data_IF_957391570260
#
_entry.id   IF_957391570260
#
_cell.length_a   1.000
_cell.length_b   1.000
_cell.length_c   1.000
_cell.angle_alpha   90.00
_cell.angle_beta   90.00
_cell.angle_gamma   90.00
#
_symmetry.space_group_name_H-M   'P 1'
#
loop_
_entity.id
_entity.type
_entity.pdbx_description
1 polymer ?
#
# COMPACT_ATOMS: atom_id res chain seq x y z
N UNK A 1 27.24 -12.63 16.43
CA UNK A 1 27.00 -14.05 16.72
C UNK A 1 28.35 -14.35 15.81
N UNK A 2 28.95 -13.93 14.64
CA UNK A 2 29.99 -14.20 13.98
C UNK A 2 31.50 -14.25 14.83
N UNK A 3 31.42 -13.29 15.44
CA UNK A 3 32.50 -13.56 16.87
C UNK A 3 32.30 -14.22 17.98
N UNK A 4 31.47 -14.15 18.38
CA UNK A 4 31.36 -15.58 19.71
C UNK A 4 31.60 -16.48 18.88
N UNK A 5 30.90 -16.93 17.60
CA UNK A 5 31.39 -18.19 17.23
C UNK A 5 32.74 -18.72 16.88
N UNK A 6 33.86 -17.65 16.62
CA UNK A 6 35.27 -18.12 16.73
C UNK A 6 35.52 -18.75 18.44
N UNK A 7 35.04 -18.35 19.33
CA UNK A 7 34.80 -18.63 20.77
C UNK A 7 34.65 -19.75 21.03
N UNK A 8 33.25 -20.34 20.62
CA UNK A 8 32.46 -21.87 21.42
C UNK A 8 32.42 -23.06 19.59
N UNK A 9 31.88 -23.47 20.39
CA UNK A 9 31.46 -24.89 19.22
C UNK A 9 30.60 -25.06 17.89
N UNK A 10 30.89 -25.52 17.22
CA UNK A 10 29.88 -25.01 15.46
C UNK A 10 28.66 -25.10 15.62
N UNK A 11 28.16 -25.65 16.71
CA UNK A 11 26.89 -25.64 16.96
C UNK A 11 26.20 -24.73 17.44
N UNK A 12 27.24 -23.52 18.76
CA UNK A 12 26.58 -22.23 19.05
C UNK A 12 26.85 -20.99 17.61
N UNK A 13 27.10 -21.78 16.91
CA UNK A 13 27.04 -20.57 16.01
C UNK A 13 26.01 -20.20 14.82
N UNK A 14 24.80 -21.31 15.08
CA UNK A 14 23.71 -21.52 13.94
C UNK A 14 22.49 -20.76 14.89
N UNK A 15 22.19 -19.50 14.26
CA UNK A 15 20.98 -18.61 14.77
C UNK A 15 20.15 -19.41 14.43
N UNK A 16 19.15 -19.93 15.30
CA UNK A 16 17.63 -20.43 15.03
C UNK A 16 16.77 -18.90 14.78
N UNK A 17 16.12 -19.27 13.61
CA UNK A 17 15.55 -18.06 13.19
C UNK A 17 13.74 -18.61 12.89
N UNK A 18 12.93 -17.67 13.49
CA UNK A 18 11.66 -17.95 13.01
C UNK A 18 11.11 -16.51 12.36
N UNK A 19 10.74 -17.02 11.08
CA UNK A 19 10.01 -15.84 10.35
C UNK A 19 8.22 -15.94 10.46
N UNK A 20 7.89 -14.44 10.08
CA UNK A 20 6.54 -14.64 10.66
C UNK A 20 6.19 -13.68 9.39
N UNK A 21 5.10 -13.39 8.68
CA UNK A 21 4.35 -12.95 7.45
C UNK A 21 3.86 -11.57 8.62
N UNK A 22 4.24 -10.71 7.44
CA UNK A 22 4.17 -9.44 7.71
C UNK A 22 2.60 -8.82 7.47
N UNK A 23 2.02 -8.12 8.60
CA UNK A 23 0.79 -7.37 8.57
C UNK A 23 0.40 -6.14 7.72
N UNK A 24 2.28 -5.56 7.71
CA UNK A 24 1.98 -4.16 6.94
C UNK A 24 1.40 -4.07 5.33
N UNK A 25 1.88 -5.37 4.54
CA UNK A 25 1.01 -5.47 3.53
C UNK A 25 -0.28 -5.54 3.24
N UNK A 26 -0.97 -5.85 4.28
CA UNK A 26 -2.44 -6.68 3.92
C UNK A 26 -3.17 -5.91 3.85
N UNK A 27 -4.25 -5.86 2.96
CA UNK A 27 -4.89 -4.85 3.02
C UNK A 27 -6.65 -5.44 3.21
N UNK A 28 -7.28 -4.68 3.78
CA UNK A 28 -9.19 -5.08 3.77
C UNK A 28 -9.83 -5.45 2.17
N UNK A 29 -9.39 -4.15 1.48
CA UNK A 29 -9.87 -4.32 0.00
C UNK A 29 -9.36 -5.44 -0.90
N UNK A 30 -9.71 -6.21 -1.64
CA UNK A 30 -8.93 -7.41 -2.60
C UNK A 30 -8.37 -8.18 -1.32
N UNK A 31 -9.23 -8.74 -0.59
CA UNK A 31 -8.81 -9.37 0.43
C UNK A 31 -7.60 -10.67 0.35
N UNK A 32 -8.25 -11.67 -0.25
CA UNK A 32 -7.60 -12.56 -1.71
C UNK A 32 -6.57 -12.41 -2.24
N UNK A 33 -6.18 -11.23 -2.71
CA UNK A 33 -4.74 -11.13 -2.64
C UNK A 33 -3.81 -11.00 -1.40
N UNK A 34 -3.88 -11.53 -0.54
CA UNK A 34 -3.35 -11.36 0.70
C UNK A 34 -3.02 -12.67 0.80
N UNK A 35 -3.28 -13.21 0.45
CA UNK A 35 -2.76 -15.04 -0.14
C UNK A 35 -1.65 -15.28 -0.95
N UNK A 36 -1.67 -13.93 -1.99
CA UNK A 36 -0.47 -14.08 -3.11
C UNK A 36 0.83 -13.32 -1.88
N UNK A 37 0.65 -12.54 -1.38
CA UNK A 37 1.23 -11.84 -0.66
C UNK A 37 1.75 -12.99 0.71
N UNK A 38 1.58 -12.96 1.33
CA UNK A 38 2.02 -14.04 2.43
C UNK A 38 2.40 -15.39 1.87
N UNK A 39 2.36 -15.70 0.58
CA UNK A 39 2.82 -16.83 0.01
C UNK A 39 4.18 -16.66 -0.22
N UNK A 40 4.32 -15.28 -1.16
CA UNK A 40 5.88 -15.04 -1.09
C UNK A 40 6.85 -14.45 -0.05
N UNK A 41 6.26 -14.03 0.80
CA UNK A 41 6.66 -13.72 2.26
C UNK A 41 7.19 -15.38 2.85
N UNK A 42 6.46 -16.23 2.69
CA UNK A 42 6.38 -17.18 3.24
C UNK A 42 7.81 -18.19 2.22
N UNK A 43 7.84 -18.17 0.69
CA UNK A 43 8.41 -18.30 0.31
C UNK A 43 10.10 -17.60 0.07
N UNK A 44 10.05 -16.93 0.30
CA UNK A 44 11.37 -15.81 0.86
C UNK A 44 12.05 -16.33 2.04
N UNK A 45 11.13 -16.63 3.23
CA UNK A 45 11.81 -17.34 4.51
C UNK A 45 12.03 -18.27 4.15
N UNK A 46 11.32 -19.29 3.39
CA UNK A 46 11.76 -20.99 3.30
C UNK A 46 13.34 -20.70 2.29
N UNK A 47 13.05 -19.83 1.07
CA UNK A 47 14.80 -19.92 0.15
C UNK A 47 15.59 -19.18 1.50
N UNK A 48 15.48 -18.69 2.20
CA UNK A 48 16.71 -18.20 2.70
C UNK A 48 16.97 -19.30 3.98
N UNK A 49 16.52 -20.16 4.15
CA UNK A 49 16.59 -21.17 5.38
C UNK A 49 16.38 -21.25 6.50
N UNK A 50 15.24 -20.09 7.04
CA UNK A 50 14.83 -20.23 8.39
C UNK A 50 14.11 -21.77 9.22
N UNK A 51 14.32 -22.06 10.38
CA UNK A 51 13.98 -22.91 11.11
C UNK A 51 12.46 -23.05 11.64
N UNK A 52 12.06 -22.41 11.09
CA UNK A 52 10.58 -21.96 11.42
C UNK A 52 9.89 -21.02 10.94
N UNK A 53 8.25 -21.08 10.18
CA UNK A 53 7.33 -20.33 9.75
C UNK A 53 6.00 -20.40 10.20
N UNK A 54 5.79 -18.89 10.35
CA UNK A 54 4.46 -19.03 10.42
C UNK A 54 3.40 -17.72 9.79
N UNK A 55 2.37 -18.35 8.93
CA UNK A 55 1.72 -17.87 7.91
C UNK A 55 0.51 -17.38 8.81
N UNK A 56 0.49 -15.88 8.52
CA UNK A 56 -0.92 -15.30 9.41
C UNK A 56 -1.96 -15.69 8.38
N UNK A 57 -2.79 -16.15 8.26
CA UNK A 57 -4.38 -15.77 7.96
C UNK A 57 -4.66 -14.71 6.69
N UNK A 58 -5.31 -15.12 5.77
CA UNK A 58 -5.05 -13.54 5.16
C UNK A 58 -6.09 -12.43 5.45
N UNK A 59 -7.15 -12.97 6.30
CA UNK A 59 -8.10 -12.36 6.97
C UNK A 59 -8.15 -11.65 8.07
N UNK A 60 -6.74 -11.89 8.95
CA UNK A 60 -6.55 -11.84 10.53
C UNK A 60 -6.63 -9.99 10.73
N UNK A 61 -6.59 -9.14 9.62
CA UNK A 61 -6.64 -7.45 9.80
C UNK A 61 -7.85 -7.43 10.13
N UNK A 62 -8.98 -7.95 9.29
CA UNK A 62 -10.20 -7.47 9.43
C UNK A 62 -11.47 -7.91 10.40
N UNK A 63 -11.06 -9.54 10.25
CA UNK A 63 -11.87 -10.42 10.99
C UNK A 63 -11.07 -11.47 12.11
N UNK A 64 -11.92 -12.01 13.12
CA UNK A 64 -11.55 -13.13 13.69
C UNK A 64 -10.82 -14.34 12.81
N UNK A 65 -9.86 -14.81 12.49
CA UNK A 65 -9.87 -16.07 11.59
C UNK A 65 -10.17 -17.05 11.80
N UNK A 66 -11.22 -17.70 10.48
CA UNK A 66 -11.65 -19.19 10.58
C UNK A 66 -10.77 -19.95 10.39
N UNK A 67 -11.83 -21.46 10.49
CA UNK A 67 -10.97 -22.50 10.24
C UNK A 67 -10.86 -23.02 8.62
N UNK A 68 -11.46 -22.42 7.92
CA UNK A 68 -10.98 -22.15 6.66
C UNK A 68 -9.64 -21.22 6.70
N UNK A 69 -9.53 -19.98 7.04
CA UNK A 69 -8.96 -19.06 6.85
C UNK A 69 -7.11 -19.87 7.30
N UNK A 70 -7.70 -20.20 8.55
CA UNK A 70 -6.34 -21.22 8.99
C UNK A 70 -5.50 -22.06 8.18
N UNK A 71 -6.58 -22.90 7.40
CA UNK A 71 -6.41 -23.98 7.37
C UNK A 71 -5.87 -23.57 5.52
N UNK A 72 -6.03 -22.59 5.14
CA UNK A 72 -5.44 -22.30 3.95
C UNK A 72 -3.75 -21.73 4.26
N UNK A 73 -3.99 -20.77 5.70
CA UNK A 73 -2.13 -20.86 5.90
C UNK A 73 -1.36 -21.62 6.00
N UNK A 74 -1.96 -22.66 6.73
CA UNK A 74 -0.89 -23.91 7.01
C UNK A 74 -1.10 -24.09 5.59
N UNK A 75 -1.75 -24.63 4.50
CA UNK A 75 -1.64 -25.05 3.18
C UNK A 75 -0.48 -24.66 2.76
N UNK A 76 -0.19 -23.33 2.90
CA UNK A 76 0.60 -22.62 2.28
C UNK A 76 2.26 -23.00 2.29
N UNK A 77 2.16 -23.20 3.47
CA UNK A 77 3.55 -24.01 4.00
C UNK A 77 3.49 -25.78 3.18
N UNK A 78 2.79 -26.08 3.56
CA UNK A 78 2.58 -27.53 3.26
C UNK A 78 2.76 -27.22 1.00
N UNK A 79 2.58 -26.64 0.44
CA UNK A 79 2.72 -25.99 -0.68
C UNK A 79 4.14 -25.65 -1.29
N UNK A 80 5.06 -25.20 -0.67
CA UNK A 80 5.94 -25.21 -0.66
C UNK A 80 7.02 -26.12 -0.29
N UNK A 81 6.46 -27.15 1.24
CA UNK A 81 7.26 -28.16 1.17
C UNK A 81 6.86 -28.73 0.19
N UNK A 82 5.41 -29.52 0.16
CA UNK A 82 5.25 -30.81 -1.08
C UNK A 82 5.01 -31.00 -2.23
N UNK A 83 4.80 -29.64 -2.92
CA UNK A 83 4.78 -29.55 -4.21
C UNK A 83 6.07 -28.42 -4.58
N UNK A 84 6.19 -27.66 -4.04
CA UNK A 84 7.66 -26.59 -4.63
C UNK A 84 8.57 -27.19 -4.54
N UNK A 85 8.76 -27.77 -3.30
CA UNK A 85 10.29 -28.74 -2.51
C UNK A 85 11.02 -28.10 -2.01
N UNK A 86 10.65 -26.72 -1.74
CA UNK A 86 11.78 -26.04 -1.17
C UNK A 86 12.21 -26.42 -0.16
N UNK A 87 12.51 -27.44 0.61
CA UNK A 87 13.02 -28.07 1.80
C UNK A 87 14.17 -28.94 1.17
N UNK A 88 14.48 -29.10 -0.01
CA UNK A 88 15.56 -29.78 -0.71
C UNK A 88 16.69 -29.33 -0.84
N UNK A 89 16.80 -27.72 -1.02
CA UNK A 89 17.65 -27.55 -1.48
C UNK A 89 18.09 -26.49 -0.26
N UNK A 90 19.33 -26.63 0.35
CA UNK A 90 20.07 -25.76 1.33
C UNK A 90 20.74 -24.57 0.41
N UNK A 91 20.40 -23.23 0.65
CA UNK A 91 20.63 -22.40 0.23
C UNK A 91 20.96 -21.79 -1.39
N UNK A 92 19.73 -22.21 -1.96
CA UNK A 92 19.27 -22.04 -3.19
C UNK A 92 20.26 -20.69 -3.52
N UNK A 93 20.18 -20.12 -2.94
CA UNK A 93 20.91 -18.31 -3.86
C UNK A 93 22.48 -18.29 -3.87
N UNK A 94 22.99 -19.81 -3.19
CA UNK A 94 24.68 -19.23 -3.13
C UNK A 94 25.50 -19.36 -4.35
N UNK A 95 26.21 -18.23 -4.15
CA UNK A 95 26.96 -17.70 -5.49
C UNK A 95 26.14 -16.84 -6.83
N UNK A 96 25.46 -16.34 -6.59
CA UNK A 96 24.48 -15.85 -6.91
C UNK A 96 25.06 -14.21 -6.67
N UNK A 97 26.19 -13.44 -7.26
CA UNK A 97 26.86 -12.41 -7.33
C UNK A 97 25.98 -11.27 -6.62
N UNK A 98 24.83 -10.95 -7.27
CA UNK A 98 23.65 -9.89 -6.71
C UNK A 98 23.47 -10.20 -5.25
N UNK A 99 22.72 -11.57 -5.06
CA UNK A 99 22.92 -12.06 -3.76
C UNK A 99 23.65 -11.98 -2.54
N UNK A 100 24.77 -12.48 -2.99
CA UNK A 100 25.95 -12.23 -2.04
C UNK A 100 26.15 -11.13 -1.37
N UNK A 101 26.40 -9.81 -2.75
CA UNK A 101 27.03 -8.48 -2.48
C UNK A 101 25.78 -7.74 -1.85
N UNK A 102 24.44 -8.17 -2.00
CA UNK A 102 23.68 -7.29 -1.05
C UNK A 102 23.14 -7.66 0.46
N UNK A 103 23.51 -9.55 0.68
CA UNK A 103 23.42 -9.97 1.93
C UNK A 103 24.72 -9.01 2.75
N UNK A 104 25.89 -9.08 1.95
CA UNK A 104 27.06 -8.71 2.57
C UNK A 104 27.29 -6.77 2.69
N UNK A 105 26.23 -6.30 1.92
CA UNK A 105 26.00 -5.14 2.48
C UNK A 105 25.01 -4.87 3.24
N UNK A 106 23.73 -5.49 3.60
CA UNK A 106 23.12 -5.36 4.39
C UNK A 106 23.47 -5.55 6.00
N UNK A 107 24.53 -6.70 5.60
CA UNK A 107 24.94 -6.81 7.12
C UNK A 107 25.57 -5.94 7.36
N UNK A 108 26.52 -5.20 6.68
CA UNK A 108 27.68 -3.69 6.83
C UNK A 108 26.79 -2.81 8.11
N UNK A 109 25.31 -2.04 6.88
CA UNK A 109 24.64 -1.52 7.35
C UNK A 109 24.07 -2.32 8.93
N UNK A 110 23.45 -3.38 9.04
CA UNK A 110 23.25 -3.71 10.18
C UNK A 110 24.29 -3.54 11.35
N UNK A 111 25.77 -3.78 10.88
CA UNK A 111 26.64 -4.22 11.84
C UNK A 111 26.44 -2.53 12.47
N UNK A 112 26.80 -1.78 11.81
CA UNK A 112 27.03 -0.01 11.92
C UNK A 112 25.52 0.44 13.01
N UNK A 113 24.58 -0.25 12.59
CA UNK A 113 23.37 0.07 13.36
C UNK A 113 23.64 -0.40 15.17
N UNK A 114 24.16 -1.00 14.77
CA UNK A 114 24.14 -2.04 16.45
C UNK A 114 25.56 -1.14 17.07
N UNK A 115 26.48 -1.06 16.22
CA UNK A 115 27.41 -0.34 17.03
C UNK A 115 26.85 1.07 17.45
N UNK A 116 26.70 1.90 16.76
CA UNK A 116 25.78 3.32 17.24
C UNK A 116 24.97 2.90 18.41
N UNK A 117 23.82 2.17 18.53
CA UNK A 117 23.27 1.37 19.51
C UNK A 117 23.88 1.26 20.85
N UNK A 118 25.24 0.34 20.93
CA UNK A 118 25.71 -0.11 21.84
C UNK A 118 26.59 1.37 22.37
N UNK A 119 26.95 2.46 21.42
CA UNK A 119 27.91 3.51 22.14
C UNK A 119 27.16 4.50 22.49
N UNK A 120 25.78 4.07 22.31
CA UNK A 120 24.75 4.75 23.24
C UNK A 120 24.62 4.47 25.05
N UNK A 121 25.27 3.26 24.89
CA UNK A 121 24.79 2.84 26.33
C UNK A 121 23.86 1.44 26.24
N UNK A 122 23.53 0.65 24.72
CA UNK A 122 22.89 -0.45 24.63
C UNK A 122 21.88 -0.35 24.34
N UNK A 123 20.91 -1.70 24.05
CA UNK A 123 20.07 -1.23 23.52
C UNK A 123 18.63 -0.65 24.38
N UNK A 124 18.93 -1.17 25.57
CA UNK A 124 17.91 -0.96 26.61
C UNK A 124 18.35 0.91 27.55
N UNK A 125 18.88 1.22 27.10
CA UNK A 125 18.85 2.95 27.48
C UNK A 125 18.66 3.44 26.29
N UNK A 126 18.58 3.03 25.06
CA UNK A 126 17.92 3.63 23.72
C UNK A 126 16.72 3.03 23.37
N UNK A 127 16.09 2.07 23.81
CA UNK A 127 14.76 2.08 24.01
C UNK A 127 14.21 3.07 24.93
N UNK A 128 14.57 3.32 26.20
CA UNK A 128 14.29 4.05 27.32
C UNK A 128 14.07 5.21 27.13
N UNK A 129 15.51 5.90 26.04
CA UNK A 129 15.68 7.00 26.07
C UNK A 129 13.85 7.62 24.15
N UNK A 130 14.01 6.56 24.04
CA UNK A 130 12.89 6.62 22.56
C UNK A 130 13.48 6.59 21.41
N UNK A 131 14.84 6.68 21.31
CA UNK A 131 15.48 6.22 20.31
C UNK A 131 15.02 5.79 18.92
N UNK A 132 15.30 4.58 19.83
CA UNK A 132 14.86 3.73 18.39
C UNK A 132 13.33 3.71 17.91
N UNK A 133 12.35 3.90 18.93
CA UNK A 133 10.89 4.11 18.82
C UNK A 133 11.05 5.71 17.33
N UNK A 134 11.79 6.72 17.87
CA UNK A 134 12.13 7.45 16.68
C UNK A 134 12.21 6.95 15.41
N UNK A 135 13.44 6.41 15.63
CA UNK A 135 14.10 5.76 14.24
C UNK A 135 13.12 4.68 13.27
N UNK A 136 12.38 4.10 13.95
CA UNK A 136 11.46 3.03 13.74
C UNK A 136 9.95 4.25 12.74
N UNK A 137 9.91 5.09 13.98
CA UNK A 137 8.44 5.87 13.41
C UNK A 137 9.19 6.94 12.21
N UNK A 138 10.27 7.03 12.03
CA UNK A 138 10.23 7.85 10.66
C UNK A 138 11.27 7.24 9.60
N UNK A 139 11.57 6.04 9.69
CA UNK A 139 11.00 4.61 8.61
C UNK A 139 10.09 4.21 8.11
N UNK A 140 8.57 4.26 8.97
CA UNK A 140 7.15 4.19 8.94
C UNK A 140 6.16 5.37 8.29
N UNK A 141 7.09 6.64 9.04
CA UNK A 141 6.30 7.76 8.06
C UNK A 141 6.72 7.79 6.77
N UNK A 142 8.19 7.38 6.11
CA UNK A 142 8.51 8.13 4.88
C UNK A 142 8.51 6.60 4.12
N UNK A 143 7.78 5.51 4.78
CA UNK A 143 6.95 4.23 4.03
C UNK A 143 5.38 4.69 3.46
N UNK A 144 5.13 5.60 4.38
CA UNK A 144 3.61 5.63 4.25
C UNK A 144 3.42 6.62 3.69
N UNK A 145 4.33 7.50 3.54
CA UNK A 145 4.43 8.74 2.50
C UNK A 145 4.53 7.86 0.54
N UNK A 146 5.13 7.23 0.56
CA UNK A 146 5.84 6.14 -0.48
C UNK A 146 4.66 5.56 -0.87
N UNK A 147 3.38 5.55 0.00
CA UNK A 147 2.65 4.31 -0.47
C UNK A 147 1.23 5.30 -0.79
N UNK A 148 1.47 7.01 0.14
CA UNK A 148 0.40 7.81 -0.42
C UNK A 148 0.63 8.80 -1.52
N UNK A 149 1.58 8.80 -2.39
CA UNK A 149 2.26 9.47 -3.64
C UNK A 149 2.58 8.46 -4.65
N UNK A 150 1.76 6.72 -3.96
CA UNK A 150 1.65 5.73 -4.86
C UNK A 150 3.32 5.18 -5.97
N UNK A 151 4.14 5.76 -5.00
CA UNK A 151 6.04 5.10 -5.45
C UNK A 151 5.91 3.75 -4.72
N UNK A 152 5.04 3.68 -3.87
CA UNK A 152 4.94 1.90 -3.19
C UNK A 152 3.22 2.08 -3.10
N UNK A 153 3.20 0.75 -4.16
CA UNK A 153 1.65 0.74 -4.83
C UNK A 153 1.82 -0.93 -3.77
N UNK A 154 0.44 -0.36 -3.54
CA UNK A 154 -0.26 -1.87 -2.33
C UNK A 154 -1.92 -2.20 -3.48
N UNK A 155 -1.79 -2.94 -4.20
CA UNK A 155 -2.27 -3.78 -4.97
C UNK A 155 -3.83 -3.69 -4.34
N UNK A 156 -4.96 -2.72 -5.01
CA UNK A 156 -6.23 -3.27 -4.33
C UNK A 156 -6.57 -2.18 -3.36
N UNK A 157 -5.67 -1.49 -3.18
CA UNK A 157 -5.95 -0.30 -2.37
C UNK A 157 -5.03 0.68 -2.70
N UNK A 158 -4.12 1.47 -3.32
CA UNK A 158 -3.55 2.54 -3.61
C UNK A 158 -3.80 2.75 -5.05
N UNK A 159 -3.62 1.53 -6.13
CA UNK A 159 -3.61 0.86 -7.56
C UNK A 159 -4.17 -0.24 -7.58
N UNK A 160 -4.95 -0.34 -8.94
CA UNK A 160 -6.26 -1.31 -9.55
C UNK A 160 -7.04 -1.62 -8.11
N UNK A 161 -7.92 -0.76 -7.82
CA UNK A 161 -8.82 -0.96 -6.95
C UNK A 161 -9.86 -1.87 -7.74
N UNK A 162 -10.45 -2.95 -7.03
CA UNK A 162 -11.72 -3.44 -7.43
C UNK A 162 -12.93 -2.44 -7.28
N UNK A 163 -13.73 -2.27 -8.27
CA UNK A 163 -14.67 -0.63 -8.52
C UNK A 163 -15.97 -1.41 -7.48
N UNK A 164 -16.03 -2.62 -7.24
CA UNK A 164 -17.78 -3.13 -7.27
C UNK A 164 -17.38 -3.65 -5.99
N UNK A 165 -16.10 -4.12 -5.19
CA UNK A 165 -16.18 -4.29 -4.20
C UNK A 165 -16.58 -3.51 -2.82
N UNK A 166 -17.12 -3.35 -1.69
CA UNK A 166 -17.62 -2.96 -0.60
C UNK A 166 -17.16 -3.41 0.51
N UNK A 167 -16.33 -3.61 1.37
CA UNK A 167 -16.06 -3.86 2.42
C UNK A 167 -16.54 -3.58 3.73
N UNK A 168 -17.21 -2.59 4.06
CA UNK A 168 -17.57 -1.57 5.66
C UNK A 168 -18.24 -2.91 6.14
N UNK A 169 -18.94 -3.80 5.64
CA UNK A 169 -20.07 -5.05 6.25
C UNK A 169 -18.94 -6.14 6.78
N UNK A 170 -17.82 -6.47 6.43
CA UNK A 170 -16.61 -7.22 6.42
C UNK A 170 -15.84 -7.04 7.54
N UNK A 171 -15.68 -6.03 7.94
CA UNK A 171 -14.48 -5.29 9.12
C UNK A 171 -15.83 -5.48 10.18
N UNK A 172 -15.32 -6.73 11.42
CA UNK A 172 -15.23 -6.75 12.54
C UNK A 172 -14.80 -6.21 13.25
N UNK A 173 -15.81 -5.75 14.22
CA UNK A 173 -14.81 -4.37 15.12
C UNK A 173 -13.64 -5.58 15.98
N UNK A 174 -12.97 -5.64 16.16
CA UNK A 174 -11.92 -5.83 17.17
C UNK A 174 -12.26 -4.73 18.54
N UNK A 175 -13.08 -5.76 19.38
CA UNK A 175 -13.57 -5.30 20.37
C UNK A 175 -11.94 -4.95 21.53
N UNK A 176 -12.04 -4.19 21.53
CA UNK A 176 -10.95 -3.08 22.53
C UNK A 176 -10.07 -4.31 23.43
N UNK A 177 -8.74 -4.05 22.87
CA UNK A 177 -7.70 -4.84 23.90
C UNK A 177 -8.21 -6.02 25.14
N UNK A 178 -7.57 -7.32 24.90
CA UNK A 178 -7.86 -8.38 25.85
C UNK A 178 -6.73 -8.26 26.99
N UNK A 179 -6.63 -6.93 27.24
CA UNK A 179 -5.64 -6.72 28.75
C UNK A 179 -6.78 -6.66 29.30
N UNK A 180 -7.12 -7.71 30.23
CA UNK A 180 -8.00 -8.19 31.41
C UNK A 180 -7.76 -6.74 32.53
N UNK A 181 -8.71 -5.75 32.43
CA UNK A 181 -9.05 -4.89 33.28
C UNK A 181 -7.65 -4.52 34.36
N UNK A 182 -6.49 -4.43 34.40
CA UNK A 182 -5.40 -3.55 34.40
C UNK A 182 -4.99 -2.45 33.88
N UNK A 183 -5.44 -1.43 34.73
CA UNK A 183 -4.66 -0.45 34.45
C UNK A 183 -3.33 -0.32 33.81
N UNK A 184 -3.28 0.15 32.50
CA UNK A 184 -2.50 1.01 31.65
C UNK A 184 -1.74 1.78 32.57
N UNK A 185 -1.46 1.52 33.22
CA UNK A 185 -0.23 2.84 34.01
C UNK A 185 0.37 3.57 32.59
N UNK A 186 0.56 5.10 32.78
CA UNK A 186 0.88 5.74 31.98
C UNK A 186 2.00 4.82 31.14
N UNK A 187 2.26 5.17 29.73
CA UNK A 187 3.22 4.18 29.30
C UNK A 187 4.68 5.26 29.29
N UNK A 188 5.42 5.13 30.18
CA UNK A 188 6.79 5.37 30.38
C UNK A 188 7.70 5.43 29.32
N UNK A 189 7.36 4.78 28.57
CA UNK A 189 7.93 4.45 26.77
C UNK A 189 7.15 4.72 25.36
N UNK A 190 7.73 5.49 24.82
CA UNK A 190 7.41 6.27 23.61
C UNK A 190 6.51 4.77 22.88
N UNK A 191 5.53 4.98 22.06
CA UNK A 191 4.62 3.79 21.57
C UNK A 191 5.45 3.70 19.88
N UNK A 192 5.65 2.26 19.78
CA UNK A 192 5.73 2.66 18.00
C UNK A 192 4.45 2.46 17.10
N UNK A 193 4.51 2.88 16.23
CA UNK A 193 3.20 2.91 15.37
C UNK A 193 2.61 1.32 14.39
N UNK A 194 1.98 0.72 14.89
CA UNK A 194 1.40 -0.35 14.14
C UNK A 194 0.69 -0.16 13.16
N UNK A 195 0.47 1.29 12.30
CA UNK A 195 -0.75 1.20 11.07
C UNK A 195 0.19 0.53 10.25
N UNK A 196 -1.13 0.02 9.14
CA UNK A 196 -0.61 -0.72 7.85
C UNK A 196 -0.03 0.35 6.77
N UNK A 197 0.18 0.06 6.04
CA UNK A 197 0.32 0.89 4.87
C UNK A 197 -0.73 1.08 3.97
N UNK A 198 -2.09 0.18 3.98
CA UNK A 198 -3.13 0.82 3.31
C UNK A 198 -4.08 1.48 4.44
N UNK A 199 -3.94 1.73 5.52
CA UNK A 199 -4.86 2.06 6.78
C UNK A 199 -5.45 3.54 5.90
N UNK A 200 -4.71 4.27 5.40
CA UNK A 200 -5.34 5.66 5.32
C UNK A 200 -5.90 5.32 4.07
N UNK A 201 -5.70 4.86 2.92
CA UNK A 201 -6.46 4.45 1.79
C UNK A 201 -7.65 4.16 2.29
N UNK A 202 -7.84 3.27 3.26
CA UNK A 202 -9.25 2.57 3.63
C UNK A 202 -10.01 2.77 4.49
N UNK A 203 -9.56 3.54 5.03
CA UNK A 203 -10.23 4.50 5.97
C UNK A 203 -11.21 5.79 4.92
N UNK A 204 -10.65 6.44 4.25
CA UNK A 204 -10.88 7.25 3.23
C UNK A 204 -11.69 6.37 2.29
N UNK A 205 -11.66 5.52 1.61
CA UNK A 205 -12.78 4.50 1.47
C UNK A 205 -13.87 4.12 2.01
N UNK A 206 -13.50 3.80 3.18
CA UNK A 206 -14.69 3.15 3.61
C UNK A 206 -15.51 4.11 4.54
N UNK A 207 -14.78 5.37 4.51
CA UNK A 207 -15.92 6.95 4.42
C UNK A 207 -16.63 6.94 3.50
N UNK A 208 -16.12 7.09 2.55
CA UNK A 208 -17.13 6.91 0.70
C UNK A 208 -18.36 6.18 1.51
N UNK A 209 -18.15 4.51 1.64
CA UNK A 209 -19.13 3.54 1.90
C UNK A 209 -20.03 3.95 2.58
N UNK A 210 -19.38 4.51 4.08
CA UNK A 210 -20.41 4.89 5.30
C UNK A 210 -21.08 5.65 4.64
N UNK A 211 -20.79 6.50 3.78
CA UNK A 211 -21.81 7.76 3.62
C UNK A 211 -23.33 7.43 3.12
N UNK A 212 -23.24 6.54 2.49
CA UNK A 212 -24.33 6.18 1.65
C UNK A 212 -23.82 6.65 0.67
N UNK A 213 -23.59 7.64 0.19
CA UNK A 213 -23.13 8.79 -1.13
C UNK A 213 -22.13 7.84 -2.05
N UNK A 214 -22.23 7.16 -3.14
CA UNK A 214 -21.12 6.98 -4.19
C UNK A 214 -20.90 8.00 -5.39
N UNK A 215 -19.77 9.13 -5.07
CA UNK A 215 -19.86 10.40 -5.49
C UNK A 215 -19.35 9.52 -7.20
N UNK A 216 -20.07 10.45 -8.78
CA UNK A 216 -20.01 9.74 -9.83
C UNK A 216 -18.54 10.83 -10.66
N UNK A 217 -17.97 10.15 -10.84
CA UNK A 217 -16.83 10.53 -11.66
C UNK A 217 -16.95 10.31 -12.80
N UNK A 218 -17.06 11.41 -13.89
CA UNK A 218 -17.14 11.62 -15.00
C UNK A 218 -15.59 11.52 -15.80
N UNK A 219 -15.23 10.47 -16.96
CA UNK A 219 -13.55 10.91 -17.69
C UNK A 219 -14.24 11.53 -18.85
N UNK A 220 -14.09 12.66 -18.92
CA UNK A 220 -14.38 13.59 -20.17
C UNK A 220 -12.68 13.70 -20.86
N UNK A 221 -13.02 12.57 -21.81
CA UNK A 221 -11.70 12.32 -22.41
C UNK A 221 -11.82 12.66 -24.21
N UNK A 222 -10.72 13.36 -24.30
CA UNK A 222 -10.83 14.66 -25.75
C UNK A 222 -8.85 14.53 -26.54
N UNK A 223 -9.00 14.51 -27.71
CA UNK A 223 -7.61 15.26 -28.29
C UNK A 223 -6.77 13.75 -28.28
N UNK A 224 -5.17 13.97 -28.06
CA UNK A 224 -5.11 12.86 -28.41
C UNK A 224 -5.64 11.49 -28.02
N UNK A 225 -5.76 10.44 -28.88
CA UNK A 225 -5.90 9.07 -28.44
C UNK A 225 -4.77 8.16 -27.06
N UNK A 226 -3.34 8.61 -27.55
CA UNK A 226 -2.98 7.84 -26.48
C UNK A 226 -2.92 8.85 -24.86
N UNK A 227 -2.33 9.85 -25.19
CA UNK A 227 -2.15 10.40 -23.67
C UNK A 227 -4.07 10.46 -23.06
N UNK A 228 -5.02 10.55 -23.63
CA UNK A 228 -6.33 10.70 -23.36
C UNK A 228 -6.59 9.55 -22.32
N UNK A 229 -6.38 8.35 -23.39
CA UNK A 229 -6.34 7.30 -23.00
C UNK A 229 -5.39 7.16 -21.09
N UNK A 230 -4.40 6.93 -20.90
CA UNK A 230 -3.90 6.91 -20.30
C UNK A 230 -3.56 7.80 -19.07
N UNK A 231 -4.43 9.16 -18.95
CA UNK A 231 -4.76 9.87 -18.28
C UNK A 231 -5.97 9.56 -17.59
N UNK A 232 -7.18 8.95 -19.09
CA UNK A 232 -8.63 8.48 -17.95
C UNK A 232 -7.99 7.67 -17.42
N UNK A 233 -6.98 6.32 -17.47
CA UNK A 233 -6.77 5.13 -16.70
C UNK A 233 -6.56 5.48 -15.73
N UNK A 234 -5.29 6.56 -15.75
CA UNK A 234 -4.90 6.98 -13.69
C UNK A 234 -6.08 7.83 -13.08
N UNK A 235 -6.89 8.37 -13.73
CA UNK A 235 -7.68 9.36 -12.68
C UNK A 235 -8.72 8.40 -12.80
N UNK A 236 -9.03 7.08 -13.57
CA UNK A 236 -10.04 6.40 -13.07
C UNK A 236 -9.52 5.45 -11.78
N UNK A 237 -8.28 4.96 -11.81
CA UNK A 237 -7.86 4.49 -10.43
C UNK A 237 -8.03 4.99 -9.50
N UNK A 238 -7.05 6.32 -9.60
CA UNK A 238 -7.12 7.49 -8.37
C UNK A 238 -8.52 7.76 -7.54
N UNK A 239 -9.60 7.80 -8.19
CA UNK A 239 -11.00 8.16 -7.82
C UNK A 239 -11.66 6.78 -7.19
N UNK A 240 -11.65 5.77 -8.01
CA UNK A 240 -11.50 4.46 -7.70
C UNK A 240 -11.05 3.82 -6.62
N UNK A 241 -9.76 4.16 -6.01
CA UNK A 241 -9.11 4.04 -4.48
C UNK A 241 -10.07 4.66 -3.62
N UNK A 242 -10.73 5.85 -3.44
CA UNK A 242 -11.76 6.25 -2.32
C UNK A 242 -13.19 5.83 -2.46
N UNK A 243 -13.19 4.59 -3.50
CA UNK A 243 -14.69 4.18 -3.62
C UNK A 243 -15.70 5.05 -4.70
N UNK A 244 -14.81 5.83 -5.58
CA UNK A 244 -16.28 6.69 -6.48
C UNK A 244 -16.71 5.96 -7.80
N UNK A 245 -17.76 6.23 -8.26
CA UNK A 245 -18.32 5.46 -9.21
C UNK A 245 -17.71 6.35 -10.35
N UNK A 246 -16.82 5.54 -11.05
CA UNK A 246 -15.88 6.03 -12.39
C UNK A 246 -17.20 5.64 -13.64
N UNK A 247 -17.30 6.34 -14.53
CA UNK A 247 -17.83 6.59 -15.80
C UNK A 247 -17.33 6.94 -16.75
N UNK A 248 -16.74 5.96 -17.06
CA UNK A 248 -15.73 6.06 -18.46
C UNK A 248 -16.77 5.75 -20.01
N UNK A 249 -15.63 5.97 -20.69
CA UNK A 249 -15.94 6.20 -22.53
C UNK A 249 -14.70 6.10 -23.31
N UNK A 250 -15.55 6.36 -24.72
CA UNK A 250 -14.31 6.22 -25.71
C UNK A 250 -14.01 7.29 -26.38
N UNK A 251 -14.05 8.40 -25.68
CA UNK A 251 -13.62 9.72 -26.41
C UNK A 251 -14.64 10.50 -27.03
N UNK A 252 -14.61 12.13 -26.64
CA UNK A 252 -15.43 13.04 -27.33
C UNK A 252 -15.13 13.61 -28.54
N UNK A 253 -15.38 14.16 -29.36
CA UNK A 253 -15.25 14.85 -30.57
C UNK A 253 -15.26 16.80 -30.85
N UNK A 254 -16.20 16.89 -29.35
CA UNK A 254 -16.25 17.66 -29.02
C UNK A 254 -16.45 18.35 -27.67
N UNK A 255 -15.98 19.13 -26.55
CA UNK A 255 -15.76 19.74 -25.29
C UNK A 255 -17.17 19.63 -24.98
N UNK A 256 -18.70 20.38 -25.92
CA UNK A 256 -20.01 20.77 -25.06
C UNK A 256 -20.37 18.92 -25.33
N UNK A 257 -20.36 18.06 -26.25
CA UNK A 257 -20.41 16.95 -26.03
C UNK A 257 -20.25 16.42 -24.95
N UNK A 258 -18.98 16.48 -24.48
CA UNK A 258 -18.21 15.25 -23.12
C UNK A 258 -19.24 16.02 -22.01
N UNK A 259 -19.36 17.52 -21.99
CA UNK A 259 -19.47 17.78 -21.03
C UNK A 259 -21.49 17.53 -21.01
N UNK A 260 -22.33 17.72 -22.13
CA UNK A 260 -23.73 17.42 -22.20
C UNK A 260 -23.64 15.35 -21.45
N UNK A 261 -22.79 14.83 -22.26
CA UNK A 261 -22.83 13.47 -21.73
C UNK A 261 -22.95 13.19 -20.05
N UNK A 262 -21.78 14.30 -19.75
CA UNK A 262 -21.51 13.95 -18.06
C UNK A 262 -22.37 14.79 -17.03
N UNK A 263 -23.69 15.56 -17.43
CA UNK A 263 -24.37 16.07 -17.34
C UNK A 263 -25.62 15.06 -17.29
N UNK A 264 -25.91 14.88 -18.48
CA UNK A 264 -26.95 13.41 -18.49
C UNK A 264 -26.69 12.17 -17.56
N UNK A 265 -25.37 11.93 -17.69
CA UNK A 265 -24.74 10.98 -16.60
C UNK A 265 -24.86 11.18 -14.80
N UNK A 266 -25.30 12.16 -14.27
CA UNK A 266 -25.52 13.32 -13.54
C UNK A 266 -24.04 12.92 -12.87
N UNK A 267 -22.82 13.32 -13.39
CA UNK A 267 -21.20 13.24 -12.77
C UNK A 267 -21.60 14.77 -11.77
N UNK A 268 -20.71 14.51 -10.44
CA UNK A 268 -20.97 15.33 -9.81
C UNK A 268 -19.01 15.62 -9.81
N UNK A 269 -18.14 15.20 -10.44
CA UNK A 269 -17.06 15.08 -10.49
C UNK A 269 -16.60 14.70 -12.35
N UNK A 270 -16.21 15.66 -13.03
CA UNK A 270 -15.54 15.74 -14.27
C UNK A 270 -14.34 16.36 -14.37
N UNK A 271 -13.96 15.00 -14.95
CA UNK A 271 -12.47 14.85 -14.81
C UNK A 271 -11.75 14.81 -16.37
N UNK A 272 -11.25 16.24 -17.15
CA UNK A 272 -10.61 16.40 -17.98
C UNK A 272 -9.32 15.49 -18.81
N UNK A 273 -9.32 14.62 -19.19
CA UNK A 273 -8.00 13.90 -20.17
C UNK A 273 -7.87 14.40 -21.71
N UNK A 274 -6.80 14.78 -21.37
CA UNK A 274 -6.39 14.99 -22.64
C UNK A 274 -4.64 15.60 -23.07
N UNK A 275 -4.18 16.16 -23.96
CA UNK A 275 -2.31 15.75 -23.60
C UNK A 275 -2.16 17.30 -23.10
N UNK A 276 -0.58 17.39 -22.57
CA UNK A 276 -0.52 18.90 -21.93
C UNK A 276 -0.88 20.05 -22.79
N UNK A 277 -0.63 19.66 -24.31
CA UNK A 277 -0.61 21.07 -25.41
C UNK A 277 -2.01 21.27 -25.54
N UNK A 278 -2.95 20.62 -25.45
CA UNK A 278 -4.09 20.47 -25.61
C UNK A 278 -5.25 21.31 -23.98
N UNK A 279 -4.73 21.06 -22.86
CA UNK A 279 -5.61 21.62 -22.11
C UNK A 279 -5.56 23.18 -21.77
N UNK A 280 -4.80 24.02 -22.62
CA UNK A 280 -4.61 25.13 -23.13
C UNK A 280 -6.53 25.82 -23.68
N UNK A 281 -6.79 25.12 -24.57
CA UNK A 281 -7.58 25.22 -25.23
C UNK A 281 -8.56 24.43 -24.86
N UNK A 282 -8.84 23.23 -24.05
CA UNK A 282 -9.97 22.76 -23.41
C UNK A 282 -10.37 22.82 -22.45
N UNK A 283 -9.77 22.84 -21.49
CA UNK A 283 -10.08 23.31 -20.19
C UNK A 283 -11.16 24.74 -19.63
N UNK A 284 -10.43 25.69 -20.05
CA UNK A 284 -11.28 26.74 -20.02
C UNK A 284 -13.01 26.63 -20.64
N UNK A 285 -12.79 25.71 -22.21
CA UNK A 285 -14.04 25.97 -22.32
C UNK A 285 -14.82 24.76 -21.76
N UNK A 286 -14.48 23.49 -21.26
CA UNK A 286 -14.99 22.79 -20.51
C UNK A 286 -15.73 23.17 -19.26
N UNK A 287 -14.84 24.25 -18.62
CA UNK A 287 -15.02 24.92 -17.04
C UNK A 287 -16.55 25.72 -17.10
N UNK A 288 -16.01 26.60 -18.64
CA UNK A 288 -17.46 27.37 -18.88
C UNK A 288 -18.72 26.63 -19.81
N UNK A 289 -18.57 25.62 -19.83
CA UNK A 289 -20.15 24.77 -20.82
C UNK A 289 -20.10 24.32 -19.22
N UNK A 290 -19.27 23.62 -18.38
CA UNK A 290 -19.84 23.41 -17.41
C UNK A 290 -20.93 23.87 -16.35
N UNK A 291 -20.50 25.66 -16.02
CA UNK A 291 -21.24 26.36 -15.12
C UNK A 291 -21.65 25.93 -14.29
N UNK A 292 -20.56 25.46 -13.03
CA UNK A 292 -20.76 25.35 -12.07
C UNK A 292 -21.74 24.13 -11.59
N UNK A 293 -22.02 23.05 -12.49
CA UNK A 293 -23.35 22.69 -12.63
C UNK A 293 -22.03 20.79 -11.99
N UNK A 294 -20.93 20.94 -11.84
CA UNK A 294 -19.84 19.59 -11.09
C UNK A 294 -18.87 20.22 -10.83
N UNK A 295 -17.81 19.29 -9.92
CA UNK A 295 -16.59 19.83 -9.71
C UNK A 295 -15.64 19.51 -10.88
N UNK A 296 -14.95 20.32 -11.41
CA UNK A 296 -14.03 20.13 -12.62
C UNK A 296 -12.68 20.00 -12.23
N UNK A 297 -11.85 18.74 -12.91
CA UNK A 297 -10.36 18.72 -12.17
C UNK A 297 -9.87 18.36 -13.70
N UNK A 298 -7.95 18.90 -13.69
CA UNK A 298 -7.94 18.26 -14.82
C UNK A 298 -6.56 17.27 -14.51
N UNK A 299 -6.57 16.19 -15.46
CA UNK A 299 -5.82 15.30 -15.37
C UNK A 299 -4.31 15.86 -15.62
N UNK A 300 -3.17 15.76 -15.05
CA UNK A 300 -1.85 16.38 -15.29
C UNK A 300 -1.62 17.52 -14.44
N UNK A 301 -0.57 18.19 -14.68
CA UNK A 301 0.43 19.44 -14.83
C UNK A 301 0.90 20.13 -15.63
N UNK A 302 -0.18 20.76 -16.64
CA UNK A 302 0.01 21.00 -18.09
C UNK A 302 0.84 22.39 -17.28
N UNK A 303 2.00 22.89 -18.54
CA UNK A 303 2.39 24.68 -18.67
C UNK A 303 1.49 25.40 -18.21
N UNK A 304 0.06 25.61 -18.56
CA UNK A 304 -0.64 26.30 -18.70
C UNK A 304 -1.60 26.55 -16.98
N UNK A 305 -0.78 25.57 -16.22
CA UNK A 305 -1.46 25.43 -14.98
C UNK A 305 -2.05 26.19 -14.04
N UNK A 306 -0.78 27.79 -14.15
CA UNK A 306 -0.64 28.51 -13.31
C UNK A 306 -2.19 29.68 -13.89
N UNK A 307 -2.22 29.88 -14.69
CA UNK A 307 -3.13 30.46 -15.50
C UNK A 307 -5.21 29.87 -14.87
N UNK A 308 -4.32 28.25 -15.14
CA UNK A 308 -5.85 27.77 -14.62
C UNK A 308 -5.79 27.70 -13.12
N UNK A 309 -5.14 28.11 -12.19
CA UNK A 309 -5.23 27.84 -10.81
C UNK A 309 -6.23 28.90 -10.46
N UNK A 310 -6.59 29.68 -11.05
CA UNK A 310 -8.11 30.26 -10.15
C UNK A 310 -9.49 29.53 -10.51
N UNK A 311 -9.19 28.80 -11.46
CA UNK A 311 -10.48 28.06 -11.74
C UNK A 311 -10.42 26.01 -11.75
N UNK A 312 -9.26 26.06 -11.04
CA UNK A 312 -9.00 24.51 -11.35
C UNK A 312 -8.70 23.75 -9.78
N UNK A 313 -9.02 22.73 -9.32
CA UNK A 313 -7.79 21.93 -8.65
C UNK A 313 -7.00 20.63 -9.89
N UNK A 314 -5.80 21.07 -9.39
CA UNK A 314 -5.03 20.53 -10.40
C UNK A 314 -4.37 19.46 -9.51
N UNK A 315 -4.90 18.01 -10.55
CA UNK A 315 -3.86 16.72 -9.33
C UNK A 315 -2.87 16.76 -9.67
N UNK A 316 -1.68 16.97 -9.38
CA UNK A 316 0.05 16.40 -9.85
C UNK A 316 -0.10 14.87 -9.64
N UNK A 317 -0.56 14.44 -10.79
CA UNK A 317 -0.32 12.95 -10.95
C UNK A 317 0.44 12.99 -12.21
N UNK A 318 1.75 12.90 -12.35
CA UNK A 318 2.56 12.50 -12.83
C UNK A 318 3.84 11.39 -12.69
#
# INVERSE_FOLDING_TARGET
>A
QRQMCIRDSNCACKMNAHAQTSEWNMTVYDAHVNLLRSQTEAMSAALAGVDSITVRPFDKIYQTPDDFSERIARNQQLLLKEECHLDKVVDPSAGSYYVEVLTNSLADVAWKLFLEVEEKGGFSVAVNAGEIQNAVNASNVARKKAVATRREILLGSNQYPNFTEVAADKIQEKGSCCCGGGHCGEATIPALDFSRGASEFEALRMATEKSGKTPKVFMLTIGNLAMRLARSQFSANFFACAGYKIIDNLGFDTVEAGVEAAVKAGAEIVVLCSSDDEYAEFAPAAYKALAGRAEFVVAGAPACADDLNCLLYTSDAA
#
